data_IF_257453922260
#
_entry.id   IF_257453922260
#
_cell.length_a   1.000
_cell.length_b   1.000
_cell.length_c   1.000
_cell.angle_alpha   90.00
_cell.angle_beta   90.00
_cell.angle_gamma   90.00
#
_symmetry.space_group_name_H-M   'P 1'
#
loop_
_entity.id
_entity.type
_entity.pdbx_description
1 polymer ?
#
# COMPACT_ATOMS: atom_id res chain seq x y z
N UNK A 1 6.84 -14.38 -3.19
CA UNK A 1 5.42 -14.10 -2.98
C UNK A 1 4.57 -14.36 -2.07
N UNK A 2 4.00 -16.18 -2.49
CA UNK A 2 3.17 -16.83 -1.75
C UNK A 2 3.59 -16.88 0.00
N UNK A 3 4.90 -17.05 0.20
CA UNK A 3 4.87 -16.89 1.55
C UNK A 3 4.38 -15.38 2.42
N UNK A 4 4.48 -14.09 1.31
CA UNK A 4 4.31 -13.40 2.22
C UNK A 4 2.54 -13.11 2.83
N UNK A 5 1.58 -13.87 1.09
CA UNK A 5 0.36 -14.03 1.48
C UNK A 5 -0.07 -14.66 2.69
N UNK A 6 0.86 -15.69 3.01
CA UNK A 6 1.03 -16.92 4.11
C UNK A 6 0.97 -16.27 5.30
N UNK A 7 1.98 -15.37 5.49
CA UNK A 7 2.64 -14.59 6.81
C UNK A 7 1.49 -14.05 6.74
N UNK A 8 1.17 -12.71 6.08
CA UNK A 8 0.06 -11.98 6.41
C UNK A 8 -1.45 -12.66 6.65
N UNK A 9 -1.72 -13.46 6.30
CA UNK A 9 -3.03 -14.56 6.11
C UNK A 9 -2.99 -14.90 7.96
N UNK A 10 -1.57 -15.55 8.22
CA UNK A 10 -1.39 -15.67 10.09
C UNK A 10 -1.81 -14.69 10.93
N UNK A 11 -1.17 -13.65 10.62
CA UNK A 11 -1.37 -12.58 11.24
C UNK A 11 -3.10 -12.16 11.04
N UNK A 12 -3.87 -12.11 9.86
CA UNK A 12 -5.35 -11.48 10.06
C UNK A 12 -5.78 -12.84 10.61
N UNK A 13 -5.64 -13.82 10.94
CA UNK A 13 -6.60 -15.42 11.63
C UNK A 13 -6.25 -15.27 13.15
N UNK A 14 -4.77 -14.60 13.49
CA UNK A 14 -4.39 -14.09 15.46
C UNK A 14 -5.61 -12.65 15.36
N UNK A 15 -5.57 -11.88 14.82
CA UNK A 15 -6.61 -11.02 14.73
C UNK A 15 -7.77 -10.81 14.85
N UNK A 16 -8.19 -12.27 13.95
CA UNK A 16 -9.45 -12.33 14.51
C UNK A 16 -9.79 -12.94 15.10
N UNK A 17 -9.25 -13.73 16.01
CA UNK A 17 -8.72 -15.02 17.47
C UNK A 17 -9.10 -13.75 18.33
N UNK A 18 -8.30 -12.75 18.22
CA UNK A 18 -8.64 -11.80 19.17
C UNK A 18 -9.89 -10.56 19.23
N UNK A 19 -10.08 -10.53 18.09
CA UNK A 19 -11.72 -9.90 17.61
C UNK A 19 -12.76 -10.55 18.00
N UNK A 20 -12.64 -11.48 18.37
CA UNK A 20 -14.05 -12.30 18.62
C UNK A 20 -14.05 -13.13 19.87
N UNK A 21 -12.53 -12.72 21.11
CA UNK A 21 -12.78 -13.16 22.17
C UNK A 21 -13.99 -13.49 23.07
N UNK A 22 -14.54 -12.11 23.03
CA UNK A 22 -15.86 -12.00 24.28
C UNK A 22 -17.48 -12.34 23.18
N UNK A 23 -17.44 -12.72 22.45
CA UNK A 23 -18.29 -12.76 21.49
C UNK A 23 -19.10 -12.05 21.01
N UNK A 24 -18.56 -10.63 20.57
CA UNK A 24 -19.02 -9.26 20.76
C UNK A 24 -18.82 -9.77 18.69
N UNK A 25 -20.26 -8.71 18.03
CA UNK A 25 -20.36 -9.01 16.57
C UNK A 25 -18.25 -7.90 16.13
N UNK A 26 -17.92 -8.40 14.83
CA UNK A 26 -16.63 -8.10 14.51
C UNK A 26 -17.25 -6.71 13.49
N UNK A 27 -15.86 -5.93 13.26
CA UNK A 27 -16.13 -5.02 12.48
C UNK A 27 -14.75 -5.67 10.87
N UNK A 28 -15.59 -6.13 10.36
CA UNK A 28 -14.53 -7.39 8.96
C UNK A 28 -13.98 -6.31 8.22
N UNK A 29 -14.23 -5.27 8.26
CA UNK A 29 -13.68 -3.82 7.05
C UNK A 29 -12.43 -3.27 7.55
N UNK A 30 -12.17 -3.63 8.48
CA UNK A 30 -11.04 -3.13 9.30
C UNK A 30 -9.98 -4.24 9.62
N UNK A 31 -10.78 -5.60 9.69
CA UNK A 31 -9.84 -6.41 9.83
C UNK A 31 -9.31 -7.03 8.37
N UNK A 32 -9.84 -6.85 8.21
CA UNK A 32 -9.51 -7.12 5.82
C UNK A 32 -8.78 -5.94 5.75
N UNK A 33 -9.03 -4.83 5.84
CA UNK A 33 -8.08 -3.40 5.61
C UNK A 33 -7.29 -3.83 6.15
N UNK A 34 -6.74 -4.63 7.03
CA UNK A 34 -5.12 -4.26 7.52
C UNK A 34 -4.74 -5.24 7.35
N UNK A 35 -4.99 -6.62 6.56
CA UNK A 35 -4.81 -7.89 6.09
C UNK A 35 -4.09 -6.94 4.83
N UNK A 36 -5.26 -6.31 3.99
CA UNK A 36 -4.57 -6.14 2.88
C UNK A 36 -3.28 -4.73 2.52
N UNK A 37 -3.78 -4.40 3.40
CA UNK A 37 -2.29 -3.10 3.77
C UNK A 37 -1.22 -3.62 3.80
N UNK A 38 -0.91 -4.83 4.96
CA UNK A 38 0.19 -5.52 5.25
C UNK A 38 0.66 -6.38 4.22
N UNK A 39 -0.50 -6.77 3.17
CA UNK A 39 -0.02 -7.65 2.17
C UNK A 39 0.39 -7.02 0.72
N UNK A 40 0.01 -5.36 0.71
CA UNK A 40 0.80 -4.69 -0.24
C UNK A 40 2.12 -4.03 0.22
N UNK A 41 2.19 -3.47 1.70
CA UNK A 41 3.39 -3.08 2.13
C UNK A 41 4.84 -4.16 2.10
N UNK A 42 4.35 -5.66 2.34
CA UNK A 42 4.89 -6.55 2.12
C UNK A 42 5.39 -7.18 1.03
N UNK A 43 4.75 -6.91 -0.12
CA UNK A 43 4.95 -7.33 -1.24
C UNK A 43 5.12 -6.53 -2.13
N UNK A 44 4.95 -5.13 -2.27
CA UNK A 44 4.87 -4.18 -3.09
C UNK A 44 6.31 -3.24 -2.88
N UNK A 45 6.34 -3.26 -1.34
CA UNK A 45 7.45 -2.09 -0.67
C UNK A 45 8.37 -3.01 -0.05
N UNK A 46 8.51 -4.86 0.10
CA UNK A 46 9.16 -5.09 1.21
C UNK A 46 9.14 -4.51 3.02
N UNK A 47 8.27 -4.07 3.09
CA UNK A 47 7.89 -3.01 4.36
C UNK A 47 6.81 -3.97 5.40
N UNK A 48 7.73 -4.63 6.03
CA UNK A 48 7.21 -5.78 7.11
C UNK A 48 6.07 -4.41 7.94
N UNK A 49 5.10 -4.56 8.26
CA UNK A 49 3.93 -4.16 8.62
C UNK A 49 2.92 -5.02 9.52
N UNK A 50 2.05 -4.35 10.56
CA UNK A 50 1.30 -4.95 11.33
C UNK A 50 0.53 -3.68 11.45
N UNK A 51 -0.65 -3.12 10.20
CA UNK A 51 -1.40 -1.96 10.31
C UNK A 51 -2.74 -2.44 10.73
N UNK A 52 -3.15 -3.55 11.74
CA UNK A 52 -4.29 -3.68 12.19
C UNK A 52 -3.76 -3.72 13.76
N UNK A 53 -2.60 -3.90 14.60
CA UNK A 53 -2.06 -3.93 15.76
C UNK A 53 -1.10 -2.33 15.87
N UNK A 54 -0.75 -1.98 15.00
CA UNK A 54 0.11 -0.47 14.86
C UNK A 54 -0.82 0.51 14.10
N UNK A 55 -1.81 1.34 14.18
CA UNK A 55 -2.69 2.11 13.86
C UNK A 55 -2.05 3.70 13.54
N UNK A 56 -0.48 3.49 13.91
CA UNK A 56 -0.21 4.85 14.36
C UNK A 56 1.00 5.02 12.46
N UNK A 57 1.22 3.31 12.54
CA UNK A 57 2.36 3.30 11.45
C UNK A 57 2.45 4.53 10.49
N UNK A 58 3.08 5.02 10.15
CA UNK A 58 2.83 6.37 9.39
C UNK A 58 2.77 6.00 7.88
N UNK A 59 3.12 4.69 7.42
CA UNK A 59 2.26 3.66 6.01
C UNK A 59 0.97 3.60 5.97
N UNK A 60 0.55 3.39 6.98
CA UNK A 60 -1.26 2.83 7.42
C UNK A 60 -1.55 3.85 7.37
N UNK A 61 -1.40 4.63 8.07
CA UNK A 61 -1.94 6.22 8.37
C UNK A 61 -1.93 6.64 6.96
N UNK A 62 -1.12 7.14 5.71
CA UNK A 62 -0.74 7.23 5.05
C UNK A 62 -1.74 6.95 3.57
N UNK A 63 -1.57 5.65 3.80
CA UNK A 63 -2.32 4.49 3.35
C UNK A 63 -4.26 5.13 3.27
N UNK A 64 -4.21 4.95 4.59
CA UNK A 64 -5.89 5.23 4.72
C UNK A 64 -6.09 6.60 4.33
N UNK A 65 -5.44 7.66 4.49
CA UNK A 65 -5.76 8.79 4.26
C UNK A 65 -5.94 8.78 2.40
N UNK A 66 -5.74 7.76 2.06
CA UNK A 66 -6.29 8.14 0.31
C UNK A 66 -7.18 7.24 0.46
N UNK A 67 -8.19 6.42 0.90
CA UNK A 67 -9.04 5.88 0.93
C UNK A 67 -10.45 6.54 1.68
N UNK A 68 -9.77 7.43 3.21
CA UNK A 68 -11.00 7.74 3.49
C UNK A 68 -11.47 9.07 2.56
N UNK A 69 -11.42 9.31 1.61
CA UNK A 69 -11.62 10.40 1.01
C UNK A 69 -12.30 10.40 -0.21
N UNK A 70 -13.18 8.78 -0.22
CA UNK A 70 -13.99 8.53 -1.39
C UNK A 70 -14.95 9.32 -2.21
N UNK A 71 -15.35 10.31 -1.42
CA UNK A 71 -16.44 10.76 -1.99
C UNK A 71 -16.00 12.72 -2.39
N UNK A 72 -14.60 12.76 -2.63
CA UNK A 72 -13.94 13.92 -2.91
C UNK A 72 -14.81 14.36 -4.55
N UNK A 73 -15.20 15.42 -4.90
CA UNK A 73 -15.67 15.74 -5.79
C UNK A 73 -15.20 15.85 -6.95
N UNK A 74 -13.93 15.60 -6.59
CA UNK A 74 -12.60 15.32 -7.88
C UNK A 74 -12.89 13.46 -8.17
N UNK A 75 -13.58 12.91 -7.56
CA UNK A 75 -14.25 11.38 -7.98
C UNK A 75 -15.47 11.58 -9.12
N UNK A 76 -16.34 12.47 -8.72
CA UNK A 76 -17.35 12.82 -9.37
C UNK A 76 -16.98 13.57 -10.43
N UNK A 77 -16.58 14.14 -10.39
CA UNK A 77 -15.60 15.19 -12.01
C UNK A 77 -14.98 14.08 -12.75
N UNK A 78 -14.13 13.38 -12.24
CA UNK A 78 -13.52 11.81 -13.08
C UNK A 78 -14.31 10.97 -13.68
N UNK A 79 -15.52 10.98 -13.39
CA UNK A 79 -16.95 9.77 -13.60
C UNK A 79 -17.10 10.46 -14.67
N UNK A 80 -17.76 12.21 -14.04
CA UNK A 80 -18.82 12.49 -14.94
C UNK A 80 -18.36 13.62 -16.34
N UNK A 81 -17.27 14.22 -16.37
CA UNK A 81 -15.94 14.53 -16.70
C UNK A 81 -14.34 14.49 -17.07
N UNK A 82 -14.18 13.06 -17.58
CA UNK A 82 -13.19 12.96 -17.36
C UNK A 82 -12.11 13.72 -18.30
N UNK A 83 -12.30 13.96 -19.52
CA UNK A 83 -11.34 14.95 -20.28
C UNK A 83 -10.85 15.94 -19.84
N UNK A 84 -11.92 16.97 -18.77
CA UNK A 84 -11.74 17.96 -18.30
C UNK A 84 -10.73 18.05 -17.21
N UNK A 85 -10.62 16.82 -16.41
CA UNK A 85 -9.87 16.46 -15.39
C UNK A 85 -8.54 16.30 -15.84
N UNK A 86 -8.86 15.46 -17.23
CA UNK A 86 -6.73 15.46 -17.65
C UNK A 86 -6.65 16.82 -18.44
N UNK A 87 -7.55 17.79 -18.53
CA UNK A 87 -7.12 18.97 -19.22
C UNK A 87 -6.51 19.82 -18.20
N UNK A 88 -7.28 19.73 -16.96
CA UNK A 88 -7.16 20.38 -16.22
C UNK A 88 -5.87 19.84 -15.02
N UNK A 89 -5.25 18.65 -15.17
CA UNK A 89 -4.33 17.69 -14.46
C UNK A 89 -4.84 17.65 -12.81
N UNK A 90 -6.14 17.67 -12.55
CA UNK A 90 -7.02 17.47 -11.46
C UNK A 90 -6.22 16.26 -10.82
N UNK A 91 -5.47 16.27 -10.00
CA UNK A 91 -4.91 14.78 -9.22
C UNK A 91 -6.27 14.25 -8.25
N UNK A 92 -6.46 13.33 -8.21
CA UNK A 92 -7.40 12.75 -7.72
C UNK A 92 -7.10 12.38 -6.13
N UNK A 93 -5.70 11.95 -6.11
CA UNK A 93 -5.16 11.12 -5.02
C UNK A 93 -4.54 12.84 -4.31
N UNK A 94 -4.35 12.81 -2.82
CA UNK A 94 -3.94 14.09 -1.94
C UNK A 94 -2.80 13.94 -2.05
N UNK A 95 -2.00 15.02 -2.59
CA UNK A 95 -0.56 15.23 -2.86
C UNK A 95 0.87 14.74 -2.19
N UNK A 96 -0.07 15.07 -0.05
CA UNK A 96 0.88 14.54 0.56
C UNK A 96 1.19 12.75 0.76
N UNK A 97 0.34 12.31 0.27
CA UNK A 97 0.37 10.66 -0.12
C UNK A 97 0.71 10.29 -1.28
N UNK A 98 1.31 10.97 -2.29
CA UNK A 98 1.92 10.83 -3.20
C UNK A 98 2.78 11.11 -3.35
N UNK A 99 3.49 12.28 -2.60
CA UNK A 99 4.83 12.15 -2.27
C UNK A 99 5.53 11.47 -1.27
N UNK A 100 4.87 11.02 0.00
CA UNK A 100 5.33 10.12 0.71
C UNK A 100 5.52 8.85 0.13
N UNK A 101 4.43 7.97 -0.79
CA UNK A 101 5.09 6.80 -1.25
C UNK A 101 6.13 6.67 -2.25
N UNK A 102 5.94 8.41 -3.16
CA UNK A 102 7.26 8.61 -4.03
C UNK A 102 8.46 7.86 -3.19
N UNK A 103 8.77 9.24 -1.90
CA UNK A 103 10.08 8.88 -1.71
C UNK A 103 10.35 8.04 -0.31
N UNK A 104 9.25 7.44 0.14
CA UNK A 104 9.36 5.91 0.81
C UNK A 104 10.30 4.67 -0.64
N UNK A 105 9.74 5.19 -1.84
CA UNK A 105 9.70 4.31 -3.28
C UNK A 105 11.25 4.57 -3.39
N UNK A 106 11.84 5.78 -3.60
CA UNK A 106 12.98 6.28 -3.84
C UNK A 106 14.02 5.73 -2.79
N UNK A 107 13.81 5.91 -1.57
CA UNK A 107 14.82 5.40 -0.43
C UNK A 107 14.84 3.76 -0.79
N UNK A 108 14.14 2.84 -0.73
CA UNK A 108 14.12 1.63 -0.96
C UNK A 108 14.73 1.23 -2.44
N UNK A 109 14.44 1.55 -3.41
CA UNK A 109 15.35 1.82 -5.02
C UNK A 109 17.21 2.31 -4.04
N UNK A 110 17.05 3.09 -3.67
CA UNK A 110 18.55 3.78 -3.27
C UNK A 110 19.66 2.43 -2.31
N UNK A 111 18.52 2.24 -1.33
CA UNK A 111 19.58 1.25 -0.59
C UNK A 111 19.45 -0.30 -0.69
N UNK A 112 18.57 -0.42 -1.83
CA UNK A 112 18.87 -1.73 -2.72
C UNK A 112 19.85 -1.93 -3.44
N UNK A 113 19.89 -0.37 -3.94
CA UNK A 113 21.27 -0.47 -5.25
C UNK A 113 22.68 -0.05 -4.40
N UNK A 114 22.66 0.93 -3.47
CA UNK A 114 23.81 0.60 -2.57
C UNK A 114 24.42 -0.54 -1.84
N UNK A 115 23.31 -1.65 -1.32
CA UNK A 115 23.39 -2.41 -0.20
C UNK A 115 23.88 -3.72 -1.46
N UNK A 116 23.41 -3.56 -2.12
CA UNK A 116 23.29 -5.10 -3.42
C UNK A 116 22.33 -5.86 -3.08
N UNK A 117 21.25 -5.71 -2.29
CA UNK A 117 20.47 -6.56 -2.04
C UNK A 117 18.96 -6.66 -2.86
N UNK A 118 18.87 -7.98 -3.17
CA UNK A 118 17.93 -8.64 -4.03
C UNK A 118 16.59 -9.00 -3.12
N UNK A 119 15.62 -8.83 -3.71
CA UNK A 119 14.13 -9.26 -2.69
C UNK A 119 13.11 -10.22 -3.96
N UNK A 120 12.42 -11.49 -3.57
CA UNK A 120 11.47 -11.74 -4.27
C UNK A 120 10.01 -10.83 -4.08
N UNK A 121 10.13 -9.55 -4.68
CA UNK A 121 8.86 -8.60 -4.77
C UNK A 121 8.53 -7.83 -5.44
N UNK A 122 7.19 -7.27 -5.87
CA UNK A 122 7.35 -6.19 -6.89
C UNK A 122 7.95 -5.27 -7.23
N UNK A 123 8.74 -4.64 -6.19
CA UNK A 123 9.95 -3.68 -6.69
C UNK A 123 11.24 -4.24 -7.59
N UNK A 124 11.39 -5.26 -7.10
CA UNK A 124 12.87 -5.85 -7.77
C UNK A 124 12.34 -5.99 -8.99
N UNK A 125 11.41 -6.55 -9.73
CA UNK A 125 10.92 -6.79 -10.59
C UNK A 125 10.47 -5.35 -11.69
N UNK A 126 10.04 -4.46 -11.13
CA UNK A 126 10.26 -3.35 -11.67
C UNK A 126 12.15 -2.43 -12.14
N UNK A 127 13.03 -3.02 -11.00
CA UNK A 127 13.94 -2.15 -10.93
C UNK A 127 14.93 -3.17 -12.05
N UNK A 128 14.41 -4.47 -12.04
CA UNK A 128 15.27 -5.34 -13.22
C UNK A 128 14.59 -4.87 -14.46
N UNK A 129 13.73 -4.56 -15.16
CA UNK A 129 13.14 -4.66 -16.18
C UNK A 129 13.39 -2.79 -16.70
N UNK A 130 13.73 -2.13 -15.30
CA UNK A 130 14.07 -1.04 -16.13
C UNK A 130 15.86 -0.89 -16.44
N UNK A 131 16.81 -2.03 -15.77
CA UNK A 131 17.65 -2.08 -16.14
C UNK A 131 17.70 -2.33 -17.88
N UNK A 132 17.10 -3.74 -18.00
CA UNK A 132 16.92 -4.80 -19.45
C UNK A 132 16.92 -3.42 -20.26
N UNK A 133 15.71 -2.58 -20.31
CA UNK A 133 15.67 -1.55 -20.87
C UNK A 133 16.78 -0.56 -21.69
N UNK A 134 17.59 -0.02 -20.32
CA UNK A 134 18.63 0.64 -20.47
C UNK A 134 19.83 0.25 -20.96
N UNK A 135 19.99 -1.31 -21.15
CA UNK A 135 21.16 -2.38 -21.50
C UNK A 135 21.06 -2.39 -23.19
N UNK A 136 19.37 -2.17 -23.66
CA UNK A 136 19.13 -2.19 -25.00
C UNK A 136 19.45 -0.69 -25.66
#
# INVERSE_FOLDING_TARGET
>A
MMDIFKECAETLVENFKTATKDGSPVEVKGIYGGYSMDVIASSAFSTKIDSHRNPENLFAITARSVFRNNFSWRFIMLFLFPKLVQLLRISIFPPKAIHFFRDVTLQIIEERKRTGQTRNDFLQLLMDTTKEESDD
#
